data_IF_692121165979
#
_entry.id   IF_692121165979
#
_cell.length_a   1.000
_cell.length_b   1.000
_cell.length_c   1.000
_cell.angle_alpha   90.00
_cell.angle_beta   90.00
_cell.angle_gamma   90.00
#
_symmetry.space_group_name_H-M   'P 1'
#
loop_
_entity.id
_entity.type
_entity.pdbx_description
1 polymer ?
#
# COMPACT_ATOMS: atom_id res chain seq x y z
N UNK A 1 -16.90 1.28 13.30
CA UNK A 1 -16.81 -0.25 14.37
C UNK A 1 -16.91 -1.01 12.98
N UNK A 2 -15.88 -1.66 12.14
CA UNK A 2 -16.06 -2.59 11.18
C UNK A 2 -16.98 -3.97 11.91
N UNK A 3 -18.11 -3.77 11.29
CA UNK A 3 -19.37 -5.04 11.67
C UNK A 3 -18.64 -6.54 11.34
N UNK A 4 -17.77 -6.29 10.39
CA UNK A 4 -17.57 -7.68 9.39
C UNK A 4 -16.41 -8.71 10.33
N UNK A 5 -17.12 -9.92 10.61
CA UNK A 5 -16.24 -11.26 10.95
C UNK A 5 -15.11 -11.56 10.22
N UNK A 6 -15.13 -11.30 9.10
CA UNK A 6 -14.18 -11.80 7.99
C UNK A 6 -12.91 -10.69 7.83
N UNK A 7 -13.24 -9.61 8.11
CA UNK A 7 -12.43 -7.93 7.73
C UNK A 7 -11.78 -8.37 9.55
N UNK A 8 -12.29 -8.71 10.95
CA UNK A 8 -11.96 -9.09 12.22
C UNK A 8 -11.00 -9.90 11.63
N UNK A 9 -10.89 -11.09 11.11
CA UNK A 9 -10.08 -12.60 10.72
C UNK A 9 -9.24 -12.03 9.97
N UNK A 10 -9.44 -11.12 9.25
CA UNK A 10 -7.63 -10.55 8.96
C UNK A 10 -6.45 -9.47 9.68
N UNK A 11 -7.29 -9.02 10.43
CA UNK A 11 -6.46 -8.62 11.27
C UNK A 11 -5.76 -9.39 12.44
N UNK A 12 -7.16 -10.07 13.34
CA UNK A 12 -6.95 -10.66 14.40
C UNK A 12 -7.83 -11.99 14.38
N UNK A 13 -7.65 -12.87 13.87
CA UNK A 13 -7.62 -13.96 13.16
C UNK A 13 -7.33 -15.13 13.18
N UNK A 14 -6.76 -16.07 14.07
CA UNK A 14 -5.47 -17.22 13.84
C UNK A 14 -5.67 -17.94 12.54
N UNK A 15 -6.00 -17.43 11.20
CA UNK A 15 -5.50 -17.61 9.67
C UNK A 15 -4.28 -16.72 9.42
N UNK A 16 -4.32 -15.55 10.25
CA UNK A 16 -2.77 -14.85 9.59
C UNK A 16 -2.30 -14.86 11.09
N UNK A 17 -0.90 -15.91 10.62
CA UNK A 17 0.28 -15.73 11.54
C UNK A 17 1.27 -14.65 11.93
N UNK A 18 0.27 -13.31 11.06
CA UNK A 18 1.85 -12.61 10.93
C UNK A 18 1.27 -11.30 12.54
N UNK A 19 2.09 -11.03 13.38
CA UNK A 19 2.09 -10.66 14.31
C UNK A 19 1.96 -8.62 13.57
N UNK A 20 0.93 -7.95 13.59
CA UNK A 20 0.61 -7.07 12.90
C UNK A 20 1.24 -6.05 13.98
N UNK A 21 1.32 -6.05 14.92
CA UNK A 21 1.69 -5.46 16.04
C UNK A 21 3.46 -4.89 16.29
N UNK A 22 4.03 -6.01 15.30
CA UNK A 22 5.65 -6.12 14.97
C UNK A 22 5.72 -5.37 13.04
N UNK A 23 4.78 -5.01 12.75
CA UNK A 23 4.75 -4.59 11.12
C UNK A 23 5.50 -3.57 11.87
N UNK A 24 6.49 -3.21 10.96
CA UNK A 24 7.28 -1.74 10.09
C UNK A 24 6.67 -0.80 9.53
N UNK A 25 5.81 -1.25 8.46
CA UNK A 25 4.80 -0.93 7.09
C UNK A 25 4.12 -1.39 7.05
N UNK A 26 3.08 -0.45 7.42
CA UNK A 26 1.70 -0.59 6.47
C UNK A 26 1.45 -0.21 5.38
N UNK A 27 0.83 -0.65 4.25
CA UNK A 27 0.59 -0.20 2.78
C UNK A 27 -0.70 0.33 2.68
N UNK A 28 -1.21 1.31 2.36
CA UNK A 28 -2.34 1.71 1.81
C UNK A 28 -1.87 2.46 0.75
N UNK A 29 -2.83 1.65 -0.35
CA UNK A 29 -2.97 1.86 -2.10
C UNK A 29 -4.64 2.62 -2.04
N UNK A 30 -4.43 3.47 -2.26
CA UNK A 30 -5.57 4.43 -3.03
C UNK A 30 -5.71 4.40 -4.27
N UNK A 31 -6.78 4.99 -5.03
CA UNK A 31 -7.31 4.73 -5.98
C UNK A 31 -8.16 5.93 -6.40
N UNK A 32 -7.55 6.76 -6.90
CA UNK A 32 -8.36 8.11 -7.23
C UNK A 32 -9.71 7.75 -8.04
N UNK A 33 -10.39 9.15 -8.31
CA UNK A 33 -11.58 9.12 -9.24
C UNK A 33 -11.19 9.11 -10.64
N UNK A 34 -9.54 9.53 -10.50
CA UNK A 34 -9.17 9.91 -12.24
C UNK A 34 -8.36 8.36 -12.63
N UNK A 35 -8.68 7.59 -11.56
CA UNK A 35 -8.05 6.19 -12.16
C UNK A 35 -6.69 6.07 -12.43
N UNK A 36 -6.15 6.90 -11.16
CA UNK A 36 -4.64 6.76 -10.95
C UNK A 36 -4.55 6.31 -9.41
N UNK A 37 -3.46 5.22 -8.89
CA UNK A 37 -3.33 5.14 -7.47
C UNK A 37 -2.03 6.17 -7.23
N UNK A 38 -2.56 6.42 -5.92
CA UNK A 38 -1.28 7.11 -4.79
C UNK A 38 -1.31 6.03 -3.53
N UNK A 39 0.29 6.01 -3.15
CA UNK A 39 0.67 4.97 -2.19
C UNK A 39 0.96 5.70 -0.99
N UNK A 40 0.27 5.43 0.40
CA UNK A 40 0.60 5.36 1.42
C UNK A 40 1.54 4.58 2.63
N UNK A 41 2.59 4.74 3.11
CA UNK A 41 3.08 4.09 4.01
C UNK A 41 3.25 4.15 5.28
N UNK A 42 2.58 3.48 6.02
CA UNK A 42 3.16 3.90 7.81
C UNK A 42 3.97 3.32 8.40
N UNK A 43 4.90 3.73 8.54
CA UNK A 43 5.83 3.54 8.92
C UNK A 43 5.89 3.68 10.69
N UNK A 44 5.31 2.53 11.75
CA UNK A 44 5.11 2.59 12.87
C UNK A 44 6.27 2.57 13.42
N UNK A 45 7.52 2.68 13.33
CA UNK A 45 8.88 2.29 14.22
C UNK A 45 9.30 3.84 14.44
N UNK A 46 8.98 4.69 13.22
CA UNK A 46 9.45 6.09 12.80
C UNK A 46 8.31 7.18 13.01
N UNK A 47 6.52 6.67 12.71
CA UNK A 47 5.60 6.82 13.34
C UNK A 47 5.96 8.11 12.29
N UNK A 48 5.98 7.79 10.82
CA UNK A 48 5.97 8.70 10.11
C UNK A 48 4.87 8.17 8.76
N UNK A 49 4.41 9.08 8.38
CA UNK A 49 3.07 8.33 7.28
C UNK A 49 3.48 9.24 5.70
N UNK A 50 4.10 8.14 4.96
CA UNK A 50 5.05 8.28 3.35
C UNK A 50 4.22 8.50 2.84
N UNK A 51 4.61 9.59 1.72
CA UNK A 51 3.32 9.93 0.81
C UNK A 51 3.94 9.41 -0.87
N UNK A 52 3.75 8.47 -1.67
CA UNK A 52 4.36 8.85 -2.92
C UNK A 52 2.97 8.42 -4.13
N UNK A 53 3.21 9.82 -4.48
CA UNK A 53 2.28 10.03 -5.57
C UNK A 53 3.31 10.16 -7.08
N UNK A 54 2.93 8.50 -8.09
CA UNK A 54 3.94 8.20 -9.13
C UNK A 54 3.94 8.95 -9.74
N UNK A 55 2.19 9.81 -10.09
CA UNK A 55 2.17 10.08 -11.17
C UNK A 55 2.97 12.39 -11.36
N UNK A 56 2.56 12.49 -9.95
CA UNK A 56 3.27 13.70 -9.14
C UNK A 56 4.12 14.33 -8.57
N UNK A 57 5.23 12.99 -8.79
CA UNK A 57 6.60 13.29 -8.00
C UNK A 57 7.18 14.05 -8.25
N UNK A 58 7.27 14.84 -9.48
CA UNK A 58 7.48 16.21 -9.82
C UNK A 58 7.20 17.57 -9.11
N UNK A 59 5.91 17.55 -9.33
CA UNK A 59 5.55 18.48 -8.44
C UNK A 59 5.84 19.21 -7.56
N UNK A 60 6.82 19.00 -6.74
CA UNK A 60 7.69 19.16 -5.24
C UNK A 60 6.49 19.38 -4.03
N UNK A 61 7.59 19.27 -2.77
CA UNK A 61 6.84 19.00 -1.74
C UNK A 61 5.09 19.30 -1.35
N UNK A 62 5.73 21.02 -1.46
CA UNK A 62 4.40 21.78 -1.11
C UNK A 62 3.20 21.72 -1.72
N UNK A 63 3.58 21.20 -3.12
CA UNK A 63 1.87 20.95 -4.18
C UNK A 63 1.63 19.54 -3.40
N UNK A 64 2.41 18.77 -3.24
CA UNK A 64 2.37 17.34 -3.00
C UNK A 64 1.47 17.11 -1.63
N UNK A 65 1.78 17.96 -0.43
CA UNK A 65 1.34 18.30 1.00
C UNK A 65 0.02 19.09 0.61
N UNK A 66 -0.05 20.00 0.04
CA UNK A 66 -1.47 20.51 -0.11
C UNK A 66 -2.39 19.75 -0.33
N UNK A 67 -2.10 18.72 -1.97
CA UNK A 67 -2.88 17.67 -2.46
C UNK A 67 -3.37 16.64 -1.61
N UNK A 68 -2.22 16.30 -0.18
CA UNK A 68 -2.73 14.54 0.27
C UNK A 68 -2.39 14.80 2.20
N UNK A 69 -2.42 16.27 2.50
CA UNK A 69 -2.61 16.30 3.82
C UNK A 69 -3.90 16.14 4.09
N UNK A 70 -5.11 16.78 4.21
CA UNK A 70 -6.46 15.89 4.67
C UNK A 70 -6.30 14.41 4.71
N UNK A 71 -6.24 13.63 3.33
CA UNK A 71 -6.03 12.21 3.30
C UNK A 71 -5.54 11.66 4.28
N UNK A 72 -4.14 12.18 4.27
CA UNK A 72 -2.98 11.90 5.88
C UNK A 72 -3.39 11.71 6.73
N UNK A 73 -4.16 13.07 7.35
CA UNK A 73 -5.20 13.03 8.36
C UNK A 73 -6.55 11.98 8.64
N UNK A 74 -6.94 11.76 7.71
CA UNK A 74 -7.96 10.54 7.98
C UNK A 74 -7.53 9.49 7.55
N UNK A 75 -6.63 8.83 7.15
CA UNK A 75 -5.61 7.92 7.27
C UNK A 75 -5.14 7.26 8.56
N UNK A 76 -4.67 8.27 8.99
CA UNK A 76 -4.01 7.99 10.25
C UNK A 76 -5.02 8.14 11.39
N UNK A 77 -5.69 8.56 11.59
CA UNK A 77 -6.72 8.94 12.35
C UNK A 77 -7.81 7.50 12.04
N UNK A 78 -8.15 7.08 11.39
CA UNK A 78 -8.02 5.52 10.57
C UNK A 78 -7.69 4.30 11.13
N UNK A 79 -6.36 4.56 10.95
CA UNK A 79 -5.27 3.73 11.59
C UNK A 79 -5.43 3.32 13.35
N UNK A 80 -5.20 4.68 13.68
CA UNK A 80 -5.47 4.53 14.91
C UNK A 80 -5.81 4.21 15.81
N UNK A 81 -7.49 4.73 15.50
CA UNK A 81 -8.74 3.83 15.93
C UNK A 81 -8.59 2.30 15.73
N UNK A 82 -8.06 1.73 14.75
CA UNK A 82 -8.32 0.29 14.25
C UNK A 82 -6.97 -0.45 15.17
N UNK A 83 -6.07 0.45 15.55
CA UNK A 83 -4.86 -0.02 16.69
C UNK A 83 -5.91 0.04 17.91
N UNK A 84 -6.59 1.23 18.69
CA UNK A 84 -7.39 1.12 19.73
C UNK A 84 -8.31 -0.23 19.83
N UNK A 85 -9.05 -0.24 18.64
CA UNK A 85 -9.72 -1.39 18.70
C UNK A 85 -9.31 -3.05 19.02
N UNK A 86 -8.52 -2.90 18.27
CA UNK A 86 -8.08 -4.25 17.82
C UNK A 86 -6.55 -5.21 18.45
N UNK A 87 -5.59 -4.18 18.83
CA UNK A 87 -4.44 -4.34 19.30
C UNK A 87 -3.85 -3.94 20.93
N UNK A 88 -4.78 -4.67 21.89
CA UNK A 88 -4.22 -4.03 23.37
C UNK A 88 -2.78 -3.80 23.85
N UNK A 89 -2.68 -2.48 24.32
CA UNK A 89 -1.13 -2.51 24.81
C UNK A 89 -0.54 -2.41 23.31
N UNK A 90 -0.70 -1.63 22.52
CA UNK A 90 -0.20 -0.83 21.56
C UNK A 90 -0.19 0.85 21.70
N UNK A 91 0.94 1.18 22.37
CA UNK A 91 0.79 2.21 22.60
C UNK A 91 0.90 3.43 21.36
N UNK A 92 0.36 4.63 21.17
CA UNK A 92 0.88 5.33 20.20
C UNK A 92 0.27 6.71 20.30
N UNK A 93 0.86 7.73 20.15
CA UNK A 93 0.45 9.31 20.03
C UNK A 93 0.33 10.10 18.80
N UNK A 94 -0.95 10.43 18.41
CA UNK A 94 -1.11 11.42 16.91
C UNK A 94 -0.19 11.77 16.95
N UNK A 95 0.17 12.88 18.01
CA UNK A 95 0.89 14.19 18.23
C UNK A 95 2.63 13.81 17.77
N UNK A 96 3.38 12.79 17.86
CA UNK A 96 4.37 12.09 17.40
C UNK A 96 4.49 12.17 16.13
N UNK A 97 3.52 11.39 15.30
CA UNK A 97 3.11 11.30 13.57
C UNK A 97 3.79 12.60 12.88
N UNK A 98 4.84 12.11 12.28
CA UNK A 98 4.75 13.03 10.78
C UNK A 98 4.15 12.22 9.38
N UNK A 99 4.01 13.43 8.36
CA UNK A 99 4.25 13.30 6.83
C UNK A 99 5.16 13.64 6.48
N UNK A 100 5.44 12.66 5.28
CA UNK A 100 6.73 12.63 4.58
C UNK A 100 6.43 12.40 3.17
N UNK A 101 6.01 13.77 2.32
CA UNK A 101 5.84 13.64 1.12
C UNK A 101 6.88 13.37 0.21
N UNK A 102 6.95 12.18 -0.35
CA UNK A 102 8.50 12.27 -1.57
C UNK A 102 7.95 12.34 -3.09
N UNK A 103 9.02 13.69 -2.97
CA UNK A 103 9.33 14.06 -4.10
C UNK A 103 10.78 13.65 -5.56
N UNK A 104 10.49 13.37 -6.58
CA UNK A 104 11.35 12.88 -7.22
C UNK A 104 12.11 11.54 -7.32
N UNK A 105 11.15 10.48 -6.73
CA UNK A 105 10.99 9.56 -6.88
C UNK A 105 11.38 8.55 -8.37
N UNK A 106 10.55 9.15 -8.93
CA UNK A 106 10.60 8.56 -10.04
C UNK A 106 10.37 9.77 -11.04
N UNK A 107 10.70 9.32 -12.51
CA UNK A 107 9.75 10.19 -13.58
C UNK A 107 8.24 10.06 -13.69
N UNK A 108 7.42 11.28 -13.68
CA UNK A 108 6.29 11.01 -13.85
C UNK A 108 5.87 10.06 -15.14
N UNK A 109 4.66 9.11 -14.13
CA UNK A 109 4.42 7.89 -14.78
C UNK A 109 2.88 8.34 -15.57
N UNK A 110 2.55 7.26 -15.99
CA UNK A 110 1.34 7.65 -16.97
C UNK A 110 0.30 6.78 -15.82
N UNK A 111 -1.19 7.52 -15.87
CA UNK A 111 -2.19 6.90 -14.64
C UNK A 111 -2.09 5.65 -15.26
N UNK A 112 -1.98 4.52 -16.52
CA UNK A 112 -2.03 3.32 -16.69
C UNK A 112 -1.00 2.42 -15.32
N UNK A 113 -0.02 3.30 -15.67
CA UNK A 113 1.28 2.42 -15.14
C UNK A 113 1.48 2.59 -13.34
N UNK A 114 0.83 3.71 -12.85
CA UNK A 114 0.98 4.13 -11.25
C UNK A 114 0.55 2.53 -10.20
N UNK A 115 0.13 1.96 -10.73
CA UNK A 115 -0.26 0.80 -9.84
C UNK A 115 0.97 -0.02 -9.93
N UNK A 116 1.78 -0.13 -10.81
CA UNK A 116 2.93 -0.71 -11.29
C UNK A 116 4.00 -0.17 -10.64
N UNK A 117 3.83 0.68 -10.52
CA UNK A 117 5.28 1.72 -9.65
C UNK A 117 4.54 1.39 -7.78
N UNK A 118 3.41 1.39 -7.92
CA UNK A 118 3.10 1.20 -6.43
C UNK A 118 3.82 0.35 -5.97
N UNK A 119 3.92 -1.21 -6.79
CA UNK A 119 4.56 -2.10 -5.98
C UNK A 119 6.17 -2.18 -6.20
N UNK A 120 6.56 -1.43 -7.29
CA UNK A 120 7.88 -0.94 -7.24
C UNK A 120 8.73 -0.48 -5.77
N UNK A 121 7.15 0.79 -5.39
CA UNK A 121 7.78 1.21 -4.29
C UNK A 121 7.58 -0.09 -2.92
N UNK A 122 6.65 -0.64 -2.78
CA UNK A 122 6.42 -1.49 -1.85
C UNK A 122 7.48 -2.90 -2.11
N UNK A 123 8.13 -2.93 -2.91
CA UNK A 123 9.41 -3.58 -3.12
C UNK A 123 10.27 -3.05 -2.55
N UNK A 124 10.70 -2.11 -2.87
CA UNK A 124 12.30 -1.52 -3.11
C UNK A 124 12.40 0.15 -1.89
N UNK A 125 11.19 0.33 -0.95
CA UNK A 125 11.21 0.80 -0.08
C UNK A 125 11.31 0.91 1.25
N UNK A 126 12.77 0.77 1.79
CA UNK A 126 13.83 0.31 3.36
C UNK A 126 13.27 1.21 4.45
N UNK A 127 11.94 2.23 4.27
CA UNK A 127 11.69 2.95 5.39
C UNK A 127 11.75 4.43 5.14
N UNK A 128 13.04 4.70 4.29
CA UNK A 128 13.76 6.20 3.93
C UNK A 128 13.55 6.50 2.30
N UNK A 129 14.31 5.44 2.02
CA UNK A 129 14.15 5.89 0.30
C UNK A 129 14.08 4.79 -0.80
N UNK A 130 13.56 4.86 -1.76
CA UNK A 130 13.18 3.46 -2.87
C UNK A 130 14.31 3.09 -3.39
N UNK A 131 14.97 2.33 -3.37
CA UNK A 131 15.80 1.72 -4.06
C UNK A 131 15.76 1.28 -5.80
N UNK A 132 16.43 1.88 -6.45
CA UNK A 132 16.26 1.18 -7.60
C UNK A 132 15.69 2.33 -8.75
N UNK A 133 15.76 2.77 -9.87
CA UNK A 133 14.78 3.64 -10.78
C UNK A 133 14.26 2.48 -11.43
N UNK A 134 13.45 2.61 -11.60
CA UNK A 134 12.15 2.29 -12.94
C UNK A 134 11.60 3.31 -13.78
N UNK A 135 12.01 2.61 -14.80
CA UNK A 135 11.95 3.03 -16.43
C UNK A 135 10.93 2.61 -17.32
N UNK A 136 10.42 2.82 -18.57
CA UNK A 136 9.33 2.34 -19.04
C UNK A 136 9.25 0.83 -19.54
N UNK A 137 10.64 0.74 -19.81
CA UNK A 137 11.00 -0.84 -20.05
C UNK A 137 11.16 -1.86 -18.38
N UNK A 138 11.73 -0.93 -17.72
CA UNK A 138 11.33 -1.58 -16.18
C UNK A 138 10.01 -2.02 -15.58
N UNK A 139 9.01 -0.80 -16.05
CA UNK A 139 7.51 -1.21 -15.66
C UNK A 139 7.12 -2.56 -16.44
N UNK A 140 7.54 -2.75 -18.00
CA UNK A 140 6.50 -3.90 -18.24
C UNK A 140 7.33 -4.73 -18.56
N UNK A 141 8.33 -5.10 -17.55
CA UNK A 141 8.84 -5.81 -17.19
C UNK A 141 8.35 -6.61 -15.89
N UNK A 142 7.85 -5.44 -14.95
CA UNK A 142 7.71 -6.00 -13.40
C UNK A 142 6.19 -6.48 -13.75
N UNK A 143 5.36 -5.57 -14.46
CA UNK A 143 3.95 -5.62 -14.75
C UNK A 143 3.79 -7.20 -15.36
N UNK A 144 4.82 -7.84 -16.22
CA UNK A 144 4.31 -9.39 -16.46
C UNK A 144 5.23 -10.29 -15.54
N UNK A 145 6.03 -9.84 -14.63
CA UNK A 145 6.49 -10.65 -13.61
C UNK A 145 5.55 -10.65 -12.54
N UNK A 146 4.98 -9.70 -12.06
CA UNK A 146 3.80 -9.78 -11.57
C UNK A 146 2.05 -10.42 -11.68
N UNK A 147 1.93 -10.32 -12.99
CA UNK A 147 1.78 -11.62 -13.70
C UNK A 147 1.51 -13.05 -13.63
N UNK A 148 3.19 -12.85 -14.12
CA UNK A 148 3.55 -14.65 -14.00
C UNK A 148 3.13 -14.65 -12.19
N UNK A 149 4.37 -13.98 -11.35
CA UNK A 149 3.83 -14.11 -9.84
C UNK A 149 2.32 -14.84 -9.47
N UNK A 150 1.01 -14.03 -10.07
CA UNK A 150 0.19 -14.41 -9.90
C UNK A 150 -0.81 -15.65 -10.03
N UNK A 151 0.09 -15.96 -11.73
CA UNK A 151 -0.45 -17.35 -12.14
C UNK A 151 0.08 -18.26 -11.64
N UNK A 152 1.41 -18.12 -10.70
CA UNK A 152 1.78 -19.09 -9.85
C UNK A 152 1.18 -19.56 -8.19
N UNK A 153 0.37 -18.20 -7.76
CA UNK A 153 0.34 -18.26 -6.26
C UNK A 153 -0.77 -19.50 -6.77
N UNK A 154 -0.59 -20.40 -5.16
CA UNK A 154 -0.80 -21.37 -4.55
C UNK A 154 -2.39 -21.62 -4.50
N UNK A 155 -3.43 -22.09 -4.88
CA UNK A 155 -4.89 -22.00 -4.92
C UNK A 155 -5.30 -21.13 -6.39
N UNK A 156 -4.30 -20.34 -7.34
CA UNK A 156 -4.46 -19.64 -8.37
C UNK A 156 -5.01 -20.95 -9.32
N UNK A 157 -6.37 -21.75 -9.09
CA UNK A 157 -6.75 -22.31 -10.18
C UNK A 157 -7.20 -21.95 -11.78
N UNK A 158 -5.94 -21.49 -12.48
CA UNK A 158 -5.34 -21.16 -14.12
C UNK A 158 -6.76 -21.92 -14.54
N UNK A 159 -8.13 -22.12 -14.49
CA UNK A 159 -9.04 -22.70 -14.99
C UNK A 159 -8.88 -24.44 -14.85
N UNK A 160 -10.02 -25.15 -14.56
CA UNK A 160 -10.81 -26.13 -15.46
C UNK A 160 -12.58 -25.97 -14.36
N UNK A 161 -13.72 -25.51 -14.33
CA UNK A 161 -14.90 -26.05 -14.16
C UNK A 161 -14.56 -27.67 -14.61
N UNK A 162 -14.51 -28.57 -13.95
CA UNK A 162 -14.77 -29.82 -15.03
C UNK A 162 -16.93 -29.78 -15.35
N UNK A 163 -16.55 -29.82 -16.28
CA UNK A 163 -18.34 -29.88 -16.55
C UNK A 163 -18.69 -31.27 -16.35
N UNK A 164 -19.68 -31.22 -15.19
CA UNK A 164 -20.18 -32.28 -14.43
C UNK A 164 -20.69 -33.02 -15.65
N UNK A 165 -20.36 -33.63 -16.44
CA UNK A 165 -21.12 -35.27 -17.14
C UNK A 165 -22.29 -35.80 -16.16
N UNK A 166 -23.53 -35.13 -15.82
CA UNK A 166 -24.40 -35.83 -15.26
C UNK A 166 -24.89 -36.83 -16.62
N UNK A 167 -24.71 -38.17 -16.02
CA UNK A 167 -25.29 -39.32 -16.51
C UNK A 167 -26.36 -39.58 -15.96
#
# INVERSE_FOLDING_TARGET
YINSKKMRQMFAGGQCDYALDTCQLIWAIHETTEGYCIMYAFDMDLEILHVFDPKRTCAGIRILERLHHDTCEILLDGLLRCVDAYFEGWEHDRSRWKFKYHDYVNTPCRTEDTQVYGFHYILSFDGMHVHGNIDKDSVDHLRKKLMYLVLQMESNLGYDDPVSDDE
#
